data_IF_358397252139
#
_entry.id   IF_358397252139
#
_cell.length_a   1.000
_cell.length_b   1.000
_cell.length_c   1.000
_cell.angle_alpha   90.00
_cell.angle_beta   90.00
_cell.angle_gamma   90.00
#
_symmetry.space_group_name_H-M   'P 1'
#
loop_
_entity.id
_entity.type
_entity.pdbx_description
1 polymer ?
#
# COMPACT_ATOMS: atom_id res chain seq x y z
N UNK A 1 -10.79 -11.38 -6.22
CA UNK A 1 -9.56 -10.67 -5.85
C UNK A 1 -9.22 -10.56 -4.20
N UNK A 2 -7.84 -10.68 -4.10
CA UNK A 2 -7.58 -10.34 -2.39
C UNK A 2 -6.52 -9.19 -2.42
N UNK A 3 -6.66 -8.14 -1.78
CA UNK A 3 -6.20 -6.85 -1.48
C UNK A 3 -5.47 -6.80 -0.24
N UNK A 4 -4.74 -6.27 -0.04
CA UNK A 4 -4.05 -6.29 1.31
C UNK A 4 -3.67 -4.68 1.45
N UNK A 5 -3.65 -3.98 2.47
CA UNK A 5 -3.91 -2.50 2.70
C UNK A 5 -3.02 -2.26 3.84
N UNK A 6 -1.93 -0.95 3.30
CA UNK A 6 -1.22 -0.22 4.59
C UNK A 6 -1.67 1.38 4.16
N UNK A 7 -0.96 1.60 5.01
CA UNK A 7 -0.74 3.19 4.85
C UNK A 7 0.89 3.68 5.28
N UNK A 8 1.08 4.88 5.01
CA UNK A 8 1.80 5.65 5.60
C UNK A 8 1.96 7.47 5.44
N UNK A 9 2.98 7.43 6.21
CA UNK A 9 1.73 9.27 6.81
C UNK A 9 0.84 9.60 7.48
N UNK A 10 -0.47 10.57 7.48
CA UNK A 10 -1.45 10.74 7.97
C UNK A 10 -1.92 11.67 7.44
N UNK A 11 -3.30 11.63 7.66
CA UNK A 11 -4.03 13.35 7.05
C UNK A 11 -4.00 13.82 7.95
N UNK A 12 -3.59 15.75 7.75
CA UNK A 12 -3.58 16.70 8.63
C UNK A 12 -3.74 17.80 7.85
N UNK A 13 -3.73 18.52 9.22
CA UNK A 13 -3.67 20.52 8.85
C UNK A 13 -2.61 20.91 8.39
N UNK A 14 -1.58 19.92 9.06
CA UNK A 14 -0.08 20.67 9.42
C UNK A 14 0.64 20.75 8.07
N UNK A 15 1.52 22.19 7.59
CA UNK A 15 1.68 22.80 6.71
C UNK A 15 3.31 22.37 6.99
N UNK A 16 3.87 21.32 7.30
CA UNK A 16 5.30 21.11 7.52
C UNK A 16 5.76 19.95 6.45
N UNK A 17 6.82 20.07 5.88
CA UNK A 17 7.08 19.48 4.42
C UNK A 17 7.13 17.77 4.95
N UNK A 18 7.77 17.69 6.08
CA UNK A 18 7.25 16.12 6.19
C UNK A 18 6.10 15.04 6.32
N UNK A 19 4.77 16.35 6.39
CA UNK A 19 4.15 15.64 6.63
C UNK A 19 2.82 15.81 5.47
N UNK A 20 3.41 16.39 4.26
CA UNK A 20 3.05 17.23 3.23
C UNK A 20 2.04 15.78 2.40
N UNK A 21 2.90 14.47 1.86
CA UNK A 21 2.15 13.37 1.28
C UNK A 21 1.53 12.37 2.63
N UNK A 22 0.22 11.88 2.21
CA UNK A 22 -0.66 10.99 2.47
C UNK A 22 -0.13 9.54 2.13
N UNK A 23 0.02 8.16 2.27
CA UNK A 23 0.44 7.12 1.04
C UNK A 23 -0.70 5.95 1.57
N UNK A 24 -1.51 5.77 0.47
CA UNK A 24 -2.31 4.24 0.90
C UNK A 24 -1.98 3.46 -0.12
N UNK A 25 -1.30 2.07 0.22
CA UNK A 25 -0.61 1.45 -0.75
C UNK A 25 -1.55 -0.08 -0.69
N UNK A 26 -1.34 -1.14 -1.85
CA UNK A 26 -2.37 -1.81 -1.75
C UNK A 26 -1.73 -2.90 -2.68
N UNK A 27 -1.58 -4.58 -2.48
CA UNK A 27 -1.29 -5.63 -2.33
C UNK A 27 -2.28 -6.15 -2.94
N UNK A 28 -2.58 -6.39 -4.38
CA UNK A 28 -3.53 -7.22 -5.31
C UNK A 28 -2.71 -8.84 -5.59
N UNK A 29 -3.28 -9.95 -5.17
CA UNK A 29 -2.65 -11.32 -5.38
C UNK A 29 -4.25 -11.84 -5.27
N UNK A 30 -4.25 -13.16 -6.21
CA UNK A 30 -5.22 -14.09 -6.34
C UNK A 30 -3.96 -15.73 -5.07
N UNK A 31 -2.57 -15.76 -5.41
CA UNK A 31 -2.40 -16.37 -4.29
C UNK A 31 -1.60 -16.09 -3.42
N UNK A 32 -1.76 -15.59 -2.60
CA UNK A 32 -1.08 -15.09 -1.07
C UNK A 32 -0.45 -15.79 -0.34
N UNK A 33 -0.55 -17.10 -0.59
CA UNK A 33 0.43 -17.82 0.50
C UNK A 33 1.55 -18.33 -0.97
N UNK A 34 1.66 -18.13 -2.37
CA UNK A 34 2.84 -18.35 -2.78
C UNK A 34 3.71 -16.92 -2.39
N UNK A 35 3.33 -15.72 -2.41
CA UNK A 35 3.69 -14.44 -2.05
C UNK A 35 4.35 -14.59 -0.31
N UNK A 36 3.60 -15.20 0.58
CA UNK A 36 4.01 -15.19 1.76
C UNK A 36 5.73 -16.25 1.46
N UNK A 37 5.44 -17.52 1.18
CA UNK A 37 6.51 -18.03 0.71
C UNK A 37 7.46 -17.43 0.06
N UNK A 38 7.51 -17.07 -0.84
CA UNK A 38 8.52 -15.88 -1.76
C UNK A 38 9.48 -14.93 -0.57
N UNK A 39 8.69 -13.91 0.25
CA UNK A 39 8.85 -12.97 1.40
C UNK A 39 9.93 -13.81 1.91
N UNK A 40 9.53 -14.92 2.46
CA UNK A 40 10.06 -15.37 3.44
C UNK A 40 11.53 -15.97 3.21
N UNK A 41 11.64 -16.91 1.66
CA UNK A 41 12.89 -17.07 1.33
C UNK A 41 13.73 -15.98 1.01
N UNK A 42 13.09 -14.49 0.16
CA UNK A 42 13.89 -13.50 -0.20
C UNK A 42 14.48 -12.94 0.90
N UNK A 43 13.80 -13.09 2.00
CA UNK A 43 14.61 -12.71 3.31
C UNK A 43 15.64 -13.69 4.06
N UNK A 44 14.97 -14.61 4.44
CA UNK A 44 16.32 -15.95 4.61
C UNK A 44 17.53 -15.84 3.85
N UNK A 45 17.24 -15.71 2.49
CA UNK A 45 18.36 -15.96 1.57
C UNK A 45 19.44 -14.51 1.84
N UNK A 46 19.03 -13.25 1.87
CA UNK A 46 19.42 -12.11 2.72
C UNK A 46 20.18 -12.53 3.54
N UNK A 47 19.46 -12.94 4.80
CA UNK A 47 20.15 -12.86 6.20
C UNK A 47 21.24 -13.93 5.63
N UNK A 48 21.41 -15.17 5.48
CA UNK A 48 22.08 -16.36 5.36
C UNK A 48 23.37 -15.61 4.33
N UNK A 49 23.47 -14.79 3.34
CA UNK A 49 24.25 -14.54 2.93
C UNK A 49 25.29 -13.01 3.29
N UNK A 50 24.65 -12.34 4.16
CA UNK A 50 25.02 -11.21 4.38
C UNK A 50 25.31 -11.53 5.79
N UNK A 51 26.59 -10.42 6.39
CA UNK A 51 26.98 -9.99 7.74
C UNK A 51 25.82 -9.36 8.55
N UNK A 52 24.44 -9.85 8.87
CA UNK A 52 23.69 -9.16 9.56
C UNK A 52 23.06 -9.79 10.94
N UNK A 53 22.65 -8.07 12.25
CA UNK A 53 22.06 -8.97 13.01
C UNK A 53 20.66 -9.30 13.37
N UNK A 54 20.42 -9.64 12.45
CA UNK A 54 18.62 -9.75 11.56
C UNK A 54 18.85 -11.46 12.11
N UNK A 55 17.11 -11.42 12.88
CA UNK A 55 17.00 -12.82 13.40
C UNK A 55 16.25 -12.85 12.09
N UNK A 56 16.24 -13.96 11.30
CA UNK A 56 14.60 -14.53 10.62
C UNK A 56 13.29 -14.86 11.15
N UNK A 57 12.95 -15.15 12.46
CA UNK A 57 12.11 -15.68 13.32
C UNK A 57 11.54 -14.17 14.16
N UNK A 58 12.17 -12.74 13.47
CA UNK A 58 11.70 -11.73 14.04
C UNK A 58 11.11 -10.92 12.80
N UNK A 59 9.99 -9.78 13.52
CA UNK A 59 9.17 -8.91 12.26
C UNK A 59 10.76 -8.01 12.71
N UNK A 60 11.04 -8.16 11.12
CA UNK A 60 12.09 -6.61 10.88
C UNK A 60 11.55 -5.58 10.12
N UNK A 61 11.20 -4.77 10.65
CA UNK A 61 9.99 -3.65 10.07
C UNK A 61 11.31 -3.19 8.45
N UNK A 62 9.95 -2.45 7.88
CA UNK A 62 10.45 -1.51 6.59
C UNK A 62 11.84 -0.72 6.86
N UNK A 63 11.36 0.07 7.64
CA UNK A 63 12.20 1.05 8.09
C UNK A 63 13.87 -0.03 8.24
N UNK A 64 14.06 -0.86 8.56
CA UNK A 64 15.34 -1.26 9.42
C UNK A 64 16.28 -2.22 8.11
N UNK A 65 15.30 -2.84 7.24
CA UNK A 65 15.51 -3.55 6.20
C UNK A 65 16.71 -2.39 4.97
N UNK A 66 17.77 -2.92 4.85
CA UNK A 66 19.09 -2.29 4.76
C UNK A 66 17.94 -2.19 2.69
N UNK A 67 18.64 -1.30 2.09
CA UNK A 67 18.43 -1.23 0.13
C UNK A 67 19.12 -2.68 -0.05
N UNK A 68 19.86 -3.37 -0.12
CA UNK A 68 19.80 -5.04 -0.95
C UNK A 68 18.78 -5.78 -0.34
N UNK A 69 18.65 -6.10 0.72
CA UNK A 69 17.32 -6.82 1.43
C UNK A 69 15.97 -6.05 0.82
N UNK A 70 15.54 -4.73 0.38
CA UNK A 70 14.28 -4.90 0.36
C UNK A 70 14.22 -5.34 -1.25
N UNK A 71 15.51 -4.82 -2.27
CA UNK A 71 15.56 -5.18 -3.70
C UNK A 71 15.06 -6.81 -3.90
N UNK A 72 16.13 -7.58 -2.42
CA UNK A 72 16.08 -8.93 -2.55
C UNK A 72 14.56 -9.13 -2.77
N UNK A 73 13.88 -9.11 -1.45
CA UNK A 73 12.43 -9.34 -1.69
C UNK A 73 11.69 -8.63 -2.93
N UNK A 74 12.04 -7.37 -3.77
CA UNK A 74 10.94 -6.95 -4.62
C UNK A 74 10.78 -7.89 -5.84
N UNK A 75 12.05 -8.19 -6.07
CA UNK A 75 12.32 -8.64 -7.19
C UNK A 75 12.51 -10.49 -7.10
N UNK A 76 12.35 -10.78 -6.02
CA UNK A 76 11.50 -12.04 -6.11
C UNK A 76 10.13 -12.63 -5.75
N UNK A 77 9.18 -11.01 -5.69
CA UNK A 77 8.04 -11.34 -5.66
C UNK A 77 7.68 -10.76 -6.80
N UNK A 78 7.89 -10.17 -7.86
CA UNK A 78 8.01 -9.47 -9.32
C UNK A 78 8.60 -10.85 -9.95
N UNK A 79 9.49 -11.59 -10.02
CA UNK A 79 9.56 -12.72 -10.31
C UNK A 79 9.31 -13.97 -10.26
N UNK A 80 8.32 -14.22 -9.37
CA UNK A 80 7.59 -15.65 -8.91
C UNK A 80 6.29 -15.55 -8.17
N UNK A 81 5.75 -14.26 -8.20
CA UNK A 81 4.51 -14.47 -7.99
C UNK A 81 3.59 -13.75 -8.61
N UNK A 82 2.28 -13.45 -8.20
CA UNK A 82 0.77 -12.79 -9.60
C UNK A 82 0.86 -11.51 -8.68
N UNK A 83 1.95 -10.82 -7.40
CA UNK A 83 1.61 -9.85 -7.46
C UNK A 83 1.47 -8.68 -8.10
N UNK A 84 0.38 -7.80 -7.64
CA UNK A 84 0.32 -6.40 -8.57
C UNK A 84 0.65 -5.49 -7.07
N UNK A 85 1.35 -4.13 -7.43
CA UNK A 85 1.24 -3.52 -6.07
C UNK A 85 0.32 -1.67 -6.73
N UNK A 86 -0.15 -1.21 -5.59
CA UNK A 86 -0.88 -0.34 -6.23
C UNK A 86 -0.67 1.11 -5.42
N UNK A 87 -0.98 2.02 -5.02
CA UNK A 87 -0.85 3.01 -4.58
C UNK A 87 -1.55 4.39 -4.45
N UNK A 88 -2.20 5.42 -3.60
CA UNK A 88 -2.34 6.47 -3.85
C UNK A 88 -1.91 8.16 -2.98
N UNK A 89 -1.46 8.59 -3.41
CA UNK A 89 -0.47 9.89 -2.79
C UNK A 89 -1.74 10.92 -2.86
N UNK A 90 -1.82 11.16 -1.31
CA UNK A 90 -2.09 12.37 -0.86
C UNK A 90 -1.74 14.00 -0.96
N UNK A 91 -1.98 14.16 -1.23
CA UNK A 91 -1.08 15.88 -0.62
C UNK A 91 -2.19 16.95 0.21
N UNK A 92 -2.07 16.56 1.37
CA UNK A 92 -1.70 17.84 2.72
C UNK A 92 -2.36 18.66 2.17
N UNK A 93 -1.41 19.43 1.40
CA UNK A 93 -1.21 20.86 1.40
C UNK A 93 -2.52 21.47 0.20
N UNK A 94 -2.96 20.45 -0.62
CA UNK A 94 -4.00 20.75 -1.59
C UNK A 94 -5.12 20.17 -1.33
N UNK A 95 -5.40 19.14 -0.71
CA UNK A 95 -6.74 18.66 0.19
C UNK A 95 -8.19 19.76 0.59
N UNK A 96 -8.67 19.57 0.63
CA UNK A 96 -10.33 20.50 1.44
C UNK A 96 -10.64 19.99 2.39
N UNK A 97 -10.69 20.81 3.14
CA UNK A 97 -10.82 20.96 4.69
C UNK A 97 -11.70 19.90 5.18
N UNK A 98 -13.05 20.01 4.74
CA UNK A 98 -14.08 18.36 5.22
C UNK A 98 -13.26 17.22 5.01
N UNK A 99 -12.47 17.08 4.11
CA UNK A 99 -11.46 15.79 3.97
C UNK A 99 -10.70 15.57 5.04
N UNK A 100 -9.81 17.00 5.63
CA UNK A 100 -9.01 16.99 7.14
C UNK A 100 -9.44 16.52 8.23
N UNK A 101 -10.64 17.02 8.10
CA UNK A 101 -11.57 17.35 9.64
C UNK A 101 -12.13 15.63 10.03
N UNK A 102 -12.45 15.22 8.95
CA UNK A 102 -12.75 13.34 8.96
C UNK A 102 -11.80 12.46 8.19
N UNK A 103 -11.04 12.40 9.44
CA UNK A 103 -9.99 11.02 8.66
C UNK A 103 -10.67 9.65 7.82
N UNK A 104 -11.18 9.23 8.84
CA UNK A 104 -11.65 7.88 8.77
C UNK A 104 -12.72 8.31 7.02
N UNK A 105 -13.68 9.28 7.20
CA UNK A 105 -14.20 9.85 5.75
C UNK A 105 -13.32 9.47 4.69
N UNK A 106 -12.43 10.42 4.61
CA UNK A 106 -11.05 10.75 3.91
C UNK A 106 -10.72 9.36 3.27
N UNK A 107 -10.25 8.81 4.52
CA UNK A 107 -9.68 7.25 4.24
C UNK A 107 -10.59 6.13 3.52
N UNK A 108 -11.95 6.08 3.54
CA UNK A 108 -12.75 5.54 3.44
C UNK A 108 -13.18 5.85 1.53
N UNK A 109 -13.27 7.16 1.45
CA UNK A 109 -13.15 7.68 0.05
C UNK A 109 -12.35 7.73 -0.80
N UNK A 110 -11.18 7.96 -0.32
CA UNK A 110 -9.85 7.73 -1.07
C UNK A 110 -9.22 6.00 -1.20
N UNK A 111 -9.95 5.29 -0.71
CA UNK A 111 -9.75 3.64 -0.43
C UNK A 111 -10.68 3.24 -1.82
N UNK A 112 -12.03 3.68 -1.82
CA UNK A 112 -12.77 3.21 -2.59
C UNK A 112 -12.21 3.88 -3.98
N UNK A 113 -11.92 4.89 -4.21
CA UNK A 113 -11.68 5.35 -5.54
C UNK A 113 -10.51 4.69 -6.01
N UNK A 114 -9.63 4.10 -5.12
CA UNK A 114 -8.06 3.65 -5.93
C UNK A 114 -8.82 2.04 -6.09
N UNK A 115 -9.99 1.32 -5.09
CA UNK A 115 -10.11 0.33 -5.20
C UNK A 115 -11.01 -0.10 -6.37
N UNK A 116 -11.77 0.94 -6.80
CA UNK A 116 -12.31 1.25 -8.18
C UNK A 116 -11.93 1.23 -9.09
N UNK A 117 -10.27 2.10 -9.43
CA UNK A 117 -9.16 1.71 -10.70
C UNK A 117 -9.09 0.51 -10.62
N UNK A 118 -8.66 -0.21 -9.41
CA UNK A 118 -7.68 -1.58 -9.35
C UNK A 118 -8.90 -2.37 -10.14
N UNK A 119 -10.01 -2.43 -9.71
CA UNK A 119 -10.91 -3.57 -10.01
C UNK A 119 -11.36 -3.26 -11.41
N UNK A 120 -11.40 -2.15 -12.06
CA UNK A 120 -11.36 -1.85 -13.65
C UNK A 120 -10.63 -2.76 -14.12
N UNK A 121 -8.95 -2.42 -13.82
CA UNK A 121 -7.83 -2.84 -14.54
C UNK A 121 -7.47 -4.19 -14.36
N UNK A 122 -8.13 -4.85 -13.02
CA UNK A 122 -7.83 -5.79 -12.99
C UNK A 122 -8.12 -7.17 -13.26
N UNK A 123 -7.15 -7.77 -13.45
CA UNK A 123 -7.41 -8.94 -14.02
C UNK A 123 -7.58 -10.90 -13.43
N UNK A 124 -7.67 -10.48 -12.14
CA UNK A 124 -7.96 -11.52 -10.77
C UNK A 124 -9.35 -12.57 -11.70
N UNK A 125 -8.66 -13.78 -11.55
CA UNK A 125 -10.15 -15.00 -11.42
C UNK A 125 -11.30 -14.61 -11.04
N UNK A 126 -10.97 -13.77 -9.71
CA UNK A 126 -12.11 -13.44 -8.83
C UNK A 126 -12.64 -12.11 -8.70
N UNK A 127 -12.59 -11.65 -10.08
CA UNK A 127 -12.82 -10.05 -10.26
C UNK A 127 -14.24 -9.27 -9.32
N UNK A 128 -15.31 -10.31 -9.47
CA UNK A 128 -16.69 -9.81 -8.53
C UNK A 128 -16.42 -10.73 -7.45
N UNK A 129 -15.22 -10.87 -6.21
CA UNK A 129 -15.14 -11.05 -5.50
C UNK A 129 -14.48 -10.88 -4.85
N UNK A 130 -14.40 -9.05 -3.91
CA UNK A 130 -13.12 -8.80 -3.43
C UNK A 130 -13.01 -8.88 -1.71
N UNK A 131 -11.88 -9.36 -1.43
CA UNK A 131 -11.34 -9.13 0.42
C UNK A 131 -10.13 -8.34 0.47
N UNK A 132 -10.67 -7.90 1.49
CA UNK A 132 -9.45 -6.66 1.50
C UNK A 132 -9.43 -6.87 3.27
N UNK A 133 -7.64 -6.89 3.41
CA UNK A 133 -7.39 -6.90 4.90
C UNK A 133 -6.16 -5.64 5.16
N UNK A 134 -6.43 -5.10 6.31
CA UNK A 134 -6.20 -4.15 6.87
C UNK A 134 -4.93 -4.19 7.65
N UNK A 135 -4.19 -3.33 7.81
CA UNK A 135 -2.90 -3.54 9.00
C UNK A 135 -4.09 -2.80 10.42
N UNK A 136 -4.20 -3.77 11.55
CA UNK A 136 -4.58 -3.50 12.90
C UNK A 136 -4.36 -1.93 13.68
N UNK A 137 -3.02 -1.44 12.66
CA UNK A 137 -2.57 -0.20 13.32
C UNK A 137 -2.71 0.99 12.30
N UNK A 138 -4.10 0.80 11.53
CA UNK A 138 -4.37 1.93 10.64
C UNK A 138 -5.39 2.51 11.62
N UNK A 139 -4.53 3.97 11.52
CA UNK A 139 -5.12 5.36 12.77
C UNK A 139 -6.04 5.99 12.28
N UNK A 140 -6.48 5.77 10.95
CA UNK A 140 -7.58 6.65 10.28
C UNK A 140 -8.66 6.12 10.34
N UNK A 141 -8.91 4.77 11.12
CA UNK A 141 -9.77 3.82 11.23
C UNK A 141 -10.76 3.55 12.27
N UNK A 142 -11.35 4.49 12.89
CA UNK A 142 -12.08 3.98 13.74
C UNK A 142 -13.19 2.86 14.16
N UNK A 143 -13.55 2.55 12.80
CA UNK A 143 -14.13 1.24 12.43
C UNK A 143 -14.25 0.25 11.21
N UNK A 144 -13.68 -0.49 10.97
CA UNK A 144 -13.69 -1.57 9.86
C UNK A 144 -15.32 -1.53 9.39
N UNK A 145 -15.99 -1.41 10.39
CA UNK A 145 -17.70 -1.78 9.54
C UNK A 145 -17.97 -0.27 8.73
N UNK A 146 -17.56 0.92 9.16
CA UNK A 146 -17.48 1.57 8.28
C UNK A 146 -16.86 1.79 7.09
N UNK A 147 -15.65 1.22 6.89
CA UNK A 147 -15.03 1.05 5.68
C UNK A 147 -15.49 -0.17 4.81
N UNK A 148 -16.55 -1.20 5.42
CA UNK A 148 -17.21 -1.96 4.42
C UNK A 148 -18.17 -1.69 4.26
N UNK A 149 -19.27 -1.24 5.02
CA UNK A 149 -20.29 -0.32 4.95
C UNK A 149 -20.26 0.20 3.44
N UNK A 150 -19.49 1.08 4.36
CA UNK A 150 -18.95 2.15 2.62
C UNK A 150 -18.71 1.64 1.34
N UNK A 151 -17.77 0.72 1.16
CA UNK A 151 -17.40 0.20 0.16
C UNK A 151 -18.39 -0.89 -0.26
N UNK A 152 -19.61 -1.56 0.28
CA UNK A 152 -20.93 -2.45 0.01
C UNK A 152 -21.74 -1.47 -0.78
N UNK A 153 -21.55 -0.53 -0.06
CA UNK A 153 -22.94 0.66 -0.86
C UNK A 153 -22.09 1.17 -2.16
N UNK A 154 -20.76 1.45 -1.98
CA UNK A 154 -20.42 1.77 -3.87
C UNK A 154 -20.28 0.70 -4.59
N UNK A 155 -19.80 -0.31 -4.43
CA UNK A 155 -19.73 -1.56 -4.92
C UNK A 155 -21.18 -2.19 -5.71
N UNK A 156 -21.74 -2.41 -4.72
CA UNK A 156 -22.76 -3.49 -4.76
C UNK A 156 -24.10 -2.63 -5.35
N UNK A 157 -24.38 -1.95 -4.07
CA UNK A 157 -25.68 -1.31 -4.31
C UNK A 157 -26.04 -0.41 -5.66
N UNK A 158 -24.90 0.73 -5.39
CA UNK A 158 -24.48 1.93 -6.47
C UNK A 158 -23.84 1.49 -7.70
N UNK A 159 -24.08 0.26 -7.64
CA UNK A 159 -22.92 0.23 -9.34
C UNK A 159 -23.19 -1.57 -9.43
N UNK A 160 -23.33 -2.64 -8.68
CA UNK A 160 -23.33 -3.58 -8.80
C UNK A 160 -22.89 -4.43 -9.36
N UNK A 161 -21.17 -4.13 -8.94
CA UNK A 161 -20.07 -4.81 -9.77
C UNK A 161 -19.22 -5.90 -9.32
N UNK A 162 -19.54 -5.44 -7.63
CA UNK A 162 -19.38 -6.83 -7.13
C UNK A 162 -20.74 -8.14 -6.60
N UNK A 163 -20.29 -9.09 -6.15
CA UNK A 163 -20.98 -9.94 -5.59
C UNK A 163 -21.11 -10.09 -4.13
N UNK A 164 -19.58 -10.41 -3.22
CA UNK A 164 -19.75 -10.17 -2.51
C UNK A 164 -17.98 -9.34 -1.66
N UNK A 165 -18.36 -8.05 -1.22
CA UNK A 165 -17.51 -7.76 -0.33
C UNK A 165 -16.76 -7.65 1.11
N UNK A 166 -15.88 -8.53 1.06
CA UNK A 166 -16.03 -8.59 2.93
C UNK A 166 -14.16 -7.49 3.34
N UNK A 167 -14.23 -7.36 4.92
CA UNK A 167 -13.10 -6.52 5.02
C UNK A 167 -12.59 -7.32 6.17
N UNK A 168 -11.60 -7.43 6.65
CA UNK A 168 -10.95 -7.80 7.79
C UNK A 168 -9.54 -7.01 8.54
N UNK A 169 -10.04 -7.18 9.76
CA UNK A 169 -7.88 -6.93 10.07
C UNK A 169 -7.32 -8.01 9.70
N UNK A 170 -6.05 -7.55 10.44
CA UNK A 170 -4.45 -8.65 10.05
C UNK A 170 -4.55 -9.84 10.96
N UNK A 171 -4.69 -11.02 10.57
CA UNK A 171 -4.41 -11.77 11.35
C UNK A 171 -2.76 -12.54 11.19
N UNK A 172 -2.57 -13.99 12.02
CA UNK A 172 -1.61 -14.59 11.88
C UNK A 172 -1.04 -14.84 10.31
N UNK A 173 -1.90 -15.33 9.79
CA UNK A 173 -1.53 -15.98 8.73
C UNK A 173 -1.36 -14.71 7.19
N UNK A 174 -2.01 -13.72 7.98
CA UNK A 174 -1.66 -12.35 6.72
C UNK A 174 -0.82 -11.58 7.30
N UNK A 175 0.14 -11.45 8.50
CA UNK A 175 1.24 -10.81 9.08
C UNK A 175 2.12 -10.56 7.77
N UNK A 176 2.61 -11.29 7.39
CA UNK A 176 3.90 -11.43 6.32
C UNK A 176 3.20 -10.75 5.05
N UNK A 177 2.03 -10.67 4.61
CA UNK A 177 1.19 -10.19 3.66
C UNK A 177 0.88 -8.00 4.25
N UNK A 178 0.82 -8.25 5.24
CA UNK A 178 0.93 -7.02 5.47
C UNK A 178 2.12 -6.12 5.59
N UNK A 179 3.21 -7.12 6.40
CA UNK A 179 4.89 -6.57 6.55
C UNK A 179 5.43 -6.75 4.92
N UNK A 180 4.89 -6.83 3.35
CA UNK A 180 4.91 -6.35 2.31
C UNK A 180 4.49 -5.24 1.81
N UNK A 181 3.24 -4.69 1.97
CA UNK A 181 2.39 -3.89 1.88
C UNK A 181 2.92 -2.22 3.04
N UNK A 182 3.43 -2.94 3.57
CA UNK A 182 4.23 -1.83 4.83
C UNK A 182 5.17 -1.27 4.42
N UNK A 183 6.53 -2.76 3.82
CA UNK A 183 7.59 -2.17 3.36
C UNK A 183 7.51 -1.59 2.06
N UNK A 184 6.54 -1.73 1.18
CA UNK A 184 6.10 -0.82 -0.48
C UNK A 184 5.68 0.49 -0.19
N UNK A 185 4.86 0.50 1.06
CA UNK A 185 4.07 1.67 1.28
C UNK A 185 5.35 2.83 1.77
N UNK A 186 6.04 2.67 2.00
CA UNK A 186 6.99 3.05 3.01
C UNK A 186 8.18 3.46 1.99
N UNK A 187 8.35 2.88 0.91
CA UNK A 187 9.52 3.07 0.15
C UNK A 187 8.82 3.71 -1.37
N UNK A 188 7.39 3.97 -1.56
CA UNK A 188 6.57 5.85 -2.05
C UNK A 188 6.79 6.45 -0.99
N UNK A 189 6.33 6.27 0.44
CA UNK A 189 6.16 7.31 1.49
C UNK A 189 7.88 8.08 1.26
N UNK A 190 8.65 7.03 1.25
CA UNK A 190 10.08 7.96 1.19
C UNK A 190 10.55 8.85 -0.16
N UNK A 191 10.11 8.39 -0.99
CA UNK A 191 10.19 9.30 -2.49
C UNK A 191 9.34 10.45 -2.07
N UNK A 192 8.13 10.01 -1.67
CA UNK A 192 6.93 11.44 -1.84
C UNK A 192 7.40 12.70 -0.58
N UNK A 193 8.18 11.99 0.49
CA UNK A 193 8.63 12.82 1.48
C UNK A 193 10.17 13.66 1.43
N UNK A 194 11.05 12.71 0.67
CA UNK A 194 11.95 13.23 -0.11
C UNK A 194 11.28 14.37 -1.14
N UNK A 195 10.65 14.24 -1.85
CA UNK A 195 10.24 15.54 -2.67
C UNK A 195 9.53 16.97 -2.13
N UNK A 196 8.80 16.26 -1.53
CA UNK A 196 8.52 17.51 0.03
C UNK A 196 9.40 18.31 0.06
N UNK A 197 10.49 17.86 0.79
CA UNK A 197 11.97 18.67 1.35
C UNK A 197 12.75 19.05 -0.26
N UNK A 198 11.91 18.93 -1.12
CA UNK A 198 12.93 20.01 -2.27
C UNK A 198 14.01 19.02 -2.83
N UNK A 199 14.56 17.95 -2.14
CA UNK A 199 14.82 16.64 -2.48
C UNK A 199 14.39 15.61 -3.53
N UNK A 200 14.78 16.27 -4.92
CA UNK A 200 14.39 14.85 -6.15
C UNK A 200 14.88 13.92 -6.43
N UNK A 201 15.93 13.95 -5.65
CA UNK A 201 17.09 12.48 -6.13
C UNK A 201 16.69 11.35 -4.88
N UNK A 202 15.88 10.99 -4.76
CA UNK A 202 16.03 9.48 -4.08
C UNK A 202 16.10 8.26 -5.30
N UNK A 203 16.98 8.04 -5.60
CA UNK A 203 17.72 6.78 -6.84
C UNK A 203 17.29 5.77 -6.30
N UNK A 204 17.34 5.45 -4.79
CA UNK A 204 17.42 3.97 -4.54
C UNK A 204 16.06 3.68 -4.44
N UNK A 205 15.07 4.33 -3.61
CA UNK A 205 13.80 3.91 -3.63
C UNK A 205 13.14 4.12 -4.64
N UNK A 206 13.15 5.04 -5.64
CA UNK A 206 12.79 4.68 -7.36
C UNK A 206 13.32 3.44 -8.29
N UNK A 207 14.39 3.10 -7.59
CA UNK A 207 15.04 2.07 -8.44
C UNK A 207 14.14 0.73 -7.79
N UNK A 208 13.72 0.61 -6.19
CA UNK A 208 12.96 -0.43 -6.00
C UNK A 208 11.50 -0.36 -6.24
N UNK A 209 10.75 0.83 -6.77
CA UNK A 209 9.73 0.62 -7.20
C UNK A 209 9.60 0.53 -8.53
N UNK A 210 10.77 0.24 -9.33
CA UNK A 210 10.78 0.33 -11.28
C UNK A 210 10.74 -1.31 -11.18
N UNK A 211 11.40 -2.34 -9.89
CA UNK A 211 11.75 -3.88 -9.74
C UNK A 211 9.46 -4.22 -9.16
N UNK A 212 9.46 -3.19 -8.79
CA UNK A 212 7.50 -3.72 -8.56
C UNK A 212 6.82 -3.75 -9.88
N UNK A 213 5.79 -4.41 -9.85
CA UNK A 213 4.88 -4.51 -10.41
C UNK A 213 3.92 -3.49 -10.11
N UNK A 214 4.03 -2.27 -10.56
CA UNK A 214 2.71 -1.39 -10.12
C UNK A 214 1.62 -1.17 -11.02
N UNK A 215 0.56 -1.51 -10.87
CA UNK A 215 -0.54 -1.62 -11.52
C UNK A 215 -1.33 -0.32 -11.80
N UNK A 216 -1.44 0.52 -10.34
CA UNK A 216 -2.33 2.25 -10.24
C UNK A 216 -1.65 2.68 -9.27
N UNK A 217 -1.02 3.41 -10.38
CA UNK A 217 -0.47 5.04 -9.70
C UNK A 217 -1.62 5.85 -9.47
N UNK A 218 -1.91 6.45 -8.45
CA UNK A 218 -3.35 7.53 -8.05
C UNK A 218 -2.32 8.72 -7.19
N UNK A 219 -3.00 9.50 -7.85
CA UNK A 219 -2.45 10.62 -7.30
C UNK A 219 -3.59 11.92 -6.94
N UNK A 220 -3.62 12.30 -5.50
CA UNK A 220 -4.60 13.21 -5.15
C UNK A 220 -4.77 14.66 -4.46
N UNK A 221 -4.60 15.97 -4.79
CA UNK A 221 -5.77 16.02 -5.93
C UNK A 221 -4.82 15.88 -7.61
N UNK A 222 -4.93 15.65 -8.34
CA UNK A 222 -4.25 15.35 -9.10
C UNK A 222 -3.70 16.76 -9.89
N UNK A 223 -4.66 17.44 -10.20
CA UNK A 223 -4.46 19.17 -10.74
C UNK A 223 -2.87 19.50 -9.92
N UNK A 224 -3.01 19.37 -8.74
CA UNK A 224 -2.02 19.99 -7.82
C UNK A 224 -1.00 18.66 -7.38
N UNK A 225 -0.78 17.53 -7.26
CA UNK A 225 0.10 16.42 -6.53
C UNK A 225 1.22 16.78 -7.94
N UNK A 226 2.30 17.56 -7.69
CA UNK A 226 3.41 17.19 -8.28
C UNK A 226 4.30 16.37 -8.80
N UNK A 227 4.28 15.14 -7.84
CA UNK A 227 5.25 14.01 -7.93
C UNK A 227 4.98 13.22 -8.91
N UNK A 228 5.83 12.93 -9.39
CA UNK A 228 6.16 11.32 -10.42
C UNK A 228 6.65 10.20 -9.60
N UNK A 229 6.08 9.43 -9.31
CA UNK A 229 6.95 8.06 -8.71
C UNK A 229 7.46 7.02 -9.31
N UNK A 230 6.56 7.41 -11.01
CA UNK A 230 6.65 6.10 -11.74
C UNK A 230 7.73 6.68 -13.24
N UNK A 231 8.15 8.27 -13.04
CA UNK A 231 8.93 8.75 -14.25
C UNK A 231 10.12 8.95 -13.80
#
# INVERSE_FOLDING_TARGET
>A
MRIFVDESGCITTSKYPGTRFFVIAFLETDEPYNVIRQFRKAKAKYIKNHDTDFDIKDEIKGSEMPYGMKKTIFESLAEKTDVKFHFKIIDNFNIIDSLKSNTALAFNYFTYLTLNNIHKISTSSSKNIMKIMLDDRNTAIESLNSLEDYLQIKFMIETSTLNELKTSYKDSKSKDLIQVVDLFANTVFRVAKNHAWGSNNDARNRKLLEICNIGCPHYFPWRYCNIDICK
#
